data_IF_399732429315
#
_entry.id   IF_399732429315
#
_cell.length_a   1.000
_cell.length_b   1.000
_cell.length_c   1.000
_cell.angle_alpha   90.00
_cell.angle_beta   90.00
_cell.angle_gamma   90.00
#
_symmetry.space_group_name_H-M   'P 1'
#
loop_
_entity.id
_entity.type
_entity.pdbx_description
1 polymer ?
#
# COMPACT_ATOMS: atom_id res chain seq x y z
N UNK A 1 5.57 10.13 -21.58
CA UNK A 1 4.01 10.23 -21.51
C UNK A 1 3.91 9.79 -20.02
N UNK A 2 2.78 10.55 -19.20
CA UNK A 2 2.53 10.83 -18.09
C UNK A 2 1.48 9.86 -17.58
N UNK A 3 1.77 8.32 -18.05
CA UNK A 3 0.43 7.37 -17.84
C UNK A 3 0.96 5.77 -17.30
N UNK A 4 2.41 5.79 -17.74
CA UNK A 4 2.68 4.32 -16.88
C UNK A 4 2.47 4.13 -15.15
N UNK A 5 2.80 4.86 -14.77
CA UNK A 5 2.84 4.67 -12.71
C UNK A 5 0.98 4.64 -12.74
N UNK A 6 0.38 5.64 -13.13
CA UNK A 6 -1.05 5.31 -12.91
C UNK A 6 -1.98 4.13 -12.91
N UNK A 7 -1.94 3.40 -14.29
CA UNK A 7 -2.29 2.79 -14.24
C UNK A 7 -1.77 0.80 -13.29
N UNK A 8 -0.41 1.11 -13.11
CA UNK A 8 0.03 0.24 -12.49
C UNK A 8 -0.42 0.19 -10.71
N UNK A 9 -0.29 1.45 -10.17
CA UNK A 9 -1.12 1.79 -9.30
C UNK A 9 -2.57 1.45 -8.63
N UNK A 10 -3.07 1.87 -10.03
CA UNK A 10 -4.63 1.46 -10.05
C UNK A 10 -4.85 -0.14 -9.80
N UNK A 11 -3.98 -1.51 -10.75
CA UNK A 11 -4.20 -2.39 -10.61
C UNK A 11 -3.31 -3.00 -9.49
N UNK A 12 -2.23 -2.56 -8.94
CA UNK A 12 -1.92 -2.71 -8.00
C UNK A 12 -2.83 -2.17 -6.55
N UNK A 13 -3.94 -1.24 -6.69
CA UNK A 13 -4.82 -1.33 -5.34
C UNK A 13 -5.71 -1.93 -5.88
N UNK A 14 -6.57 -2.12 -6.81
CA UNK A 14 -7.73 -3.12 -7.05
C UNK A 14 -8.04 -4.46 -6.62
N UNK A 15 -7.49 -4.96 -5.17
CA UNK A 15 -7.60 -5.32 -3.99
C UNK A 15 -7.99 -5.09 -3.33
N UNK A 16 -9.28 -6.05 -2.26
CA UNK A 16 -9.03 -5.36 -1.40
C UNK A 16 -8.28 -5.87 -0.13
N UNK A 17 -7.66 -7.19 -0.46
CA UNK A 17 -6.68 -7.03 0.48
C UNK A 17 -5.41 -6.05 0.47
N UNK A 18 -5.00 -5.74 -0.56
CA UNK A 18 -3.45 -4.97 -1.07
C UNK A 18 -4.30 -3.37 -0.70
N UNK A 19 -5.50 -2.91 -0.61
CA UNK A 19 -5.91 -1.69 0.10
C UNK A 19 -5.75 -1.83 1.47
N UNK A 20 -6.64 -2.91 2.19
CA UNK A 20 -6.37 -2.95 3.48
C UNK A 20 -5.12 -2.94 4.00
N UNK A 21 -3.77 -3.31 3.06
CA UNK A 21 -2.46 -3.91 4.18
C UNK A 21 -2.17 -1.89 3.67
N UNK A 22 -1.81 -1.34 2.26
CA UNK A 22 -1.74 0.15 2.15
C UNK A 22 -2.50 0.98 3.03
N UNK A 23 -3.64 0.93 3.68
CA UNK A 23 -4.05 1.92 4.84
C UNK A 23 -3.44 1.35 6.11
N UNK A 24 -3.01 -0.03 6.50
CA UNK A 24 -2.27 -0.36 7.67
C UNK A 24 -1.02 0.33 7.69
N UNK A 25 -0.01 0.53 6.43
CA UNK A 25 1.06 0.74 6.20
C UNK A 25 1.03 2.61 6.18
N UNK A 26 -0.08 2.73 6.15
CA UNK A 26 -0.16 4.72 5.98
C UNK A 26 -0.07 5.13 7.30
N UNK A 27 -0.76 4.50 8.50
CA UNK A 27 -1.16 4.52 9.69
C UNK A 27 0.30 4.32 10.14
N UNK A 28 1.29 3.55 10.06
CA UNK A 28 2.88 3.31 10.78
C UNK A 28 2.94 1.77 9.87
N UNK A 29 5.19 1.99 10.27
CA UNK A 29 5.36 0.45 9.41
C UNK A 29 5.67 -0.15 9.92
N UNK A 30 5.32 -1.26 9.23
CA UNK A 30 4.48 -2.99 10.28
C UNK A 30 5.30 -3.68 9.75
N UNK A 31 5.86 -4.76 10.20
CA UNK A 31 6.03 -6.78 9.79
C UNK A 31 5.02 -7.20 9.44
N UNK A 32 5.59 -8.23 8.74
CA UNK A 32 4.65 -8.85 7.49
C UNK A 32 3.57 -10.04 8.29
N UNK A 33 4.39 -10.51 10.03
CA UNK A 33 3.54 -10.70 10.51
C UNK A 33 2.64 -9.80 11.57
N UNK A 34 2.78 -8.67 12.03
CA UNK A 34 1.91 -7.68 12.32
C UNK A 34 0.15 -7.50 11.40
N UNK A 35 1.05 -7.51 9.71
CA UNK A 35 -0.31 -7.92 8.74
C UNK A 35 -0.86 -8.74 8.67
N UNK A 36 -0.11 -9.97 8.94
CA UNK A 36 -0.97 -11.41 9.26
C UNK A 36 -2.27 -10.66 10.52
N UNK A 37 -1.29 -10.87 11.67
CA UNK A 37 -2.56 -10.65 12.66
C UNK A 37 -3.78 -9.79 12.55
N UNK A 38 -3.12 -8.54 12.01
CA UNK A 38 -4.45 -7.22 11.56
C UNK A 38 -5.55 -7.90 10.61
N UNK A 39 -4.61 -8.07 9.41
CA UNK A 39 -5.76 -8.52 8.63
C UNK A 39 -6.32 -9.84 8.60
N UNK A 40 -5.81 -10.85 9.06
CA UNK A 40 -6.54 -12.33 9.26
C UNK A 40 -6.33 -13.06 8.46
N UNK A 41 -5.42 -12.82 7.39
CA UNK A 41 -5.23 -13.68 6.25
C UNK A 41 -3.82 -14.55 6.17
N UNK A 42 -3.32 -15.03 5.80
CA UNK A 42 -2.23 -15.76 5.64
C UNK A 42 -1.13 -15.34 5.15
N UNK A 43 0.05 -15.86 6.14
CA UNK A 43 1.70 -15.51 5.39
C UNK A 43 2.00 -15.25 4.15
N UNK A 44 1.45 -16.31 3.47
CA UNK A 44 1.70 -16.50 1.77
C UNK A 44 1.02 -15.63 1.30
N UNK A 45 -0.07 -15.19 1.82
CA UNK A 45 -1.01 -14.20 0.66
C UNK A 45 -0.33 -13.10 0.83
N UNK A 46 -0.37 -12.50 2.60
CA UNK A 46 0.18 -11.70 2.68
C UNK A 46 1.59 -10.82 1.59
N UNK A 47 2.73 -12.02 1.96
CA UNK A 47 3.71 -12.24 1.24
C UNK A 47 3.70 -12.04 -0.44
N UNK A 48 2.91 -12.21 -1.00
CA UNK A 48 2.50 -12.22 -2.09
C UNK A 48 1.84 -11.12 -2.38
N UNK A 49 0.71 -10.49 -1.86
CA UNK A 49 0.36 -8.83 -1.97
C UNK A 49 1.41 -8.04 -1.89
N UNK A 50 2.12 -8.20 -0.41
CA UNK A 50 3.16 -7.41 -0.45
C UNK A 50 4.56 -7.10 -1.73
N UNK A 51 4.48 -8.46 -1.81
CA UNK A 51 5.60 -8.15 -3.46
C UNK A 51 4.69 -7.20 -4.80
N UNK A 52 3.32 -7.79 -5.19
CA UNK A 52 2.61 -6.80 -5.98
C UNK A 52 2.67 -5.40 -5.13
N UNK A 53 2.77 -4.75 -4.61
CA UNK A 53 2.87 -3.50 -3.98
C UNK A 53 4.01 -3.00 -4.15
N UNK A 54 4.80 -3.77 -3.81
CA UNK A 54 6.44 -3.45 -4.11
C UNK A 54 6.63 -3.06 -5.48
N UNK A 55 6.21 -3.99 -6.66
CA UNK A 55 6.64 -4.21 -7.80
C UNK A 55 5.94 -2.73 -8.82
N UNK A 56 4.47 -2.37 -7.64
CA UNK A 56 3.86 -1.02 -7.94
C UNK A 56 4.70 -0.27 -7.46
N UNK A 57 5.70 -0.14 -6.79
CA UNK A 57 6.41 1.00 -5.90
C UNK A 57 5.75 1.51 -5.28
N UNK A 58 5.35 1.07 -4.12
CA UNK A 58 4.05 1.79 -3.34
C UNK A 58 4.11 1.32 -2.03
N UNK A 59 5.28 0.20 -1.92
CA UNK A 59 5.90 0.28 -0.27
C UNK A 59 7.54 -0.09 -0.76
N UNK A 60 7.89 -0.12 0.25
CA UNK A 60 8.97 -0.48 0.32
C UNK A 60 9.28 -1.30 1.66
N UNK A 61 10.51 -1.98 1.91
CA UNK A 61 10.52 -2.74 3.15
C UNK A 61 12.12 -2.97 3.61
N UNK A 62 12.13 -2.93 4.73
CA UNK A 62 13.80 -2.92 5.36
C UNK A 62 13.63 -3.78 6.25
N UNK A 63 15.08 -4.65 6.45
CA UNK A 63 15.51 -5.50 7.32
C UNK A 63 16.04 -4.87 8.43
N UNK A 64 15.43 -5.35 9.66
CA UNK A 64 15.56 -4.80 10.94
C UNK A 64 16.01 -6.29 11.48
N UNK A 65 16.84 -6.85 11.85
CA UNK A 65 17.78 -7.67 11.86
C UNK A 65 16.73 -9.32 11.66
N UNK A 66 16.01 -9.93 11.93
CA UNK A 66 15.06 -11.44 11.95
C UNK A 66 14.09 -10.88 11.29
N UNK A 67 13.59 -9.35 11.21
CA UNK A 67 12.34 -9.17 10.69
C UNK A 67 12.62 -8.02 9.45
N UNK A 68 11.02 -7.92 8.31
CA UNK A 68 11.55 -7.20 7.22
C UNK A 68 10.29 -6.40 7.87
N UNK A 69 10.59 -5.36 8.01
CA UNK A 69 8.99 -3.82 8.39
C UNK A 69 9.52 -3.34 6.85
N UNK A 70 7.97 -3.06 6.58
CA UNK A 70 7.36 -2.50 5.08
C UNK A 70 6.88 -1.39 6.00
N UNK A 71 7.02 0.01 4.76
CA UNK A 71 6.29 0.81 5.28
C UNK A 71 5.83 1.15 3.45
N UNK A 72 4.81 2.49 3.47
CA UNK A 72 5.26 3.20 1.88
C UNK A 72 6.00 3.88 1.87
N UNK A 73 6.31 3.80 0.78
CA UNK A 73 6.89 4.88 -0.27
C UNK A 73 7.30 5.82 0.17
N UNK A 74 8.08 6.99 0.22
CA UNK A 74 8.08 8.40 0.73
C UNK A 74 7.26 8.92 -0.52
N UNK A 75 7.60 8.75 -1.94
CA UNK A 75 7.29 9.29 -2.90
C UNK A 75 6.09 9.17 -2.85
N UNK A 76 5.53 7.78 -2.82
CA UNK A 76 3.78 7.62 -3.15
C UNK A 76 3.32 8.12 -1.69
N UNK A 77 3.70 7.99 -0.27
CA UNK A 77 3.08 9.15 0.72
C UNK A 77 2.94 10.17 0.28
N UNK A 78 3.78 10.99 -0.58
CA UNK A 78 3.31 12.68 -0.83
C UNK A 78 2.82 12.83 -1.57
N UNK A 79 2.33 11.85 -2.41
CA UNK A 79 0.76 11.37 -3.28
C UNK A 79 -0.53 11.85 -2.57
N UNK A 80 -0.43 11.44 -1.30
CA UNK A 80 -1.50 11.34 -0.59
C UNK A 80 -1.81 12.66 -0.03
N UNK A 81 -2.81 13.12 0.05
CA UNK A 81 -3.38 14.42 0.80
C UNK A 81 -3.58 14.44 2.33
N UNK A 82 -2.99 14.93 2.86
CA UNK A 82 -3.16 15.60 4.54
C UNK A 82 -4.03 13.97 5.09
N UNK A 83 -5.04 14.09 4.59
CA UNK A 83 -6.22 13.09 5.06
C UNK A 83 -6.18 12.17 4.56
N UNK A 84 -5.44 12.09 3.98
CA UNK A 84 -4.73 10.62 2.97
C UNK A 84 -6.10 9.96 2.41
N UNK A 85 -6.77 10.84 2.10
CA UNK A 85 -8.56 10.50 1.44
C UNK A 85 -8.42 10.58 0.05
N UNK A 86 -7.31 11.30 -0.80
CA UNK A 86 -6.97 12.05 -1.82
C UNK A 86 -5.70 11.19 -2.52
N UNK A 87 -5.89 10.38 -3.58
CA UNK A 87 -4.53 9.80 -4.18
C UNK A 87 -4.15 10.39 -5.00
N UNK A 88 -3.28 11.10 -5.42
CA UNK A 88 -2.83 12.49 -6.80
C UNK A 88 -1.64 11.18 -7.68
N UNK A 89 -2.03 10.66 -8.78
CA UNK A 89 -1.18 9.71 -9.77
C UNK A 89 -1.19 10.77 -11.44
N UNK A 90 -0.71 11.81 -11.02
CA UNK A 90 -0.25 12.81 -11.45
C UNK A 90 -1.17 13.19 -12.56
N UNK A 91 -1.63 12.14 -13.32
CA UNK A 91 -2.86 11.95 -14.62
C UNK A 91 -4.47 12.28 -14.13
N UNK A 92 -4.65 11.71 -12.75
CA UNK A 92 -5.94 11.76 -12.08
C UNK A 92 -5.96 11.64 -10.92
N UNK A 93 -6.84 12.09 -9.50
CA UNK A 93 -6.78 11.96 -8.68
C UNK A 93 -8.23 10.98 -8.33
N UNK A 94 -7.77 9.71 -7.52
CA UNK A 94 -8.70 8.91 -6.87
C UNK A 94 -9.08 9.68 -5.50
N UNK A 95 -9.74 10.06 -5.38
CA UNK A 95 -11.07 10.13 -3.88
C UNK A 95 -11.88 8.75 -3.44
N UNK A 96 -11.42 8.57 -2.27
CA UNK A 96 -11.88 7.60 -1.41
C UNK A 96 -12.95 7.36 -0.09
N UNK A 97 -13.52 9.08 -0.14
CA UNK A 97 -14.47 9.04 1.32
C UNK A 97 -15.38 8.23 1.16
N UNK A 98 -15.16 6.53 1.09
CA UNK A 98 -16.52 5.86 0.98
C UNK A 98 -15.96 5.03 2.49
N UNK A 99 -15.87 5.12 3.48
CA UNK A 99 -16.20 4.35 4.33
C UNK A 99 -17.59 2.98 3.80
N UNK A 100 -17.06 1.92 3.75
CA UNK A 100 -17.80 0.85 4.01
C UNK A 100 -18.15 0.57 5.03
N UNK A 101 -19.01 0.52 5.50
CA UNK A 101 -19.92 0.42 6.81
C UNK A 101 -19.94 -1.02 6.72
#
# INVERSE_FOLDING_TARGET
>A
MPSEPCISWLKALADETRWRIVRELLAEPLTVNDLVERLGVSQYNVSKHLKILRHAGIIEGERHGRHVECDIVPEFRRRLSKNETILDLGCCTFRFDGQPE
#
